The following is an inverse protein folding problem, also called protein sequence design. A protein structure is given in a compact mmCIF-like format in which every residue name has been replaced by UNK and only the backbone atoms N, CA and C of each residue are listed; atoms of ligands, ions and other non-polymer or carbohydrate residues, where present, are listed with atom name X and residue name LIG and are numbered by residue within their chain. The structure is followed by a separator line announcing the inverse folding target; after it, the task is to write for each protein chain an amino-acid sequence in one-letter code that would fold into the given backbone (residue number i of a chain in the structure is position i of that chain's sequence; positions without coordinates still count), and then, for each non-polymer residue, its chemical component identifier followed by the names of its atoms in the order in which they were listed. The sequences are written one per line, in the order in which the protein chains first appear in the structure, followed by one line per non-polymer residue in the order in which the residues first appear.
data_IF_723290009547
#
_entry.id   IF_723290009547
#
_cell.length_a   1.000
_cell.length_b   1.000
_cell.length_c   1.000
_cell.angle_alpha   90.00
_cell.angle_beta   90.00
_cell.angle_gamma   90.00
#
_symmetry.space_group_name_H-M   'P 1'
#
loop_
_entity.id
_entity.type
_entity.pdbx_description
1 polymer ?
#
# COMPACT_ATOMS: atom_id res chain seq x y z
N UNK A 1 4.54 -53.18 29.22
CA UNK A 1 4.07 -52.08 28.90
C UNK A 1 5.47 -51.33 28.33
N UNK A 2 5.43 -50.61 27.47
CA UNK A 2 6.50 -49.41 26.48
C UNK A 2 6.40 -48.10 27.12
N UNK A 3 7.32 -47.96 27.67
CA UNK A 3 7.46 -46.13 28.09
C UNK A 3 7.19 -45.03 27.11
N UNK A 4 6.97 -44.34 27.54
CA UNK A 4 6.28 -43.12 26.54
C UNK A 4 7.21 -42.28 25.77
N UNK A 5 7.29 -42.40 25.08
CA UNK A 5 8.39 -41.03 23.92
C UNK A 5 7.75 -39.79 24.47
N UNK A 6 8.86 -39.07 24.82
CA UNK A 6 8.78 -37.58 24.96
C UNK A 6 9.08 -37.17 23.34
N UNK A 7 8.08 -35.84 23.84
CA UNK A 7 7.65 -35.31 22.48
C UNK A 7 8.70 -34.28 22.17
N UNK A 8 9.89 -33.95 20.75
CA UNK A 8 10.74 -32.43 21.01
C UNK A 8 9.78 -31.21 21.68
N UNK A 9 10.70 -30.86 22.21
CA UNK A 9 10.15 -29.03 22.10
C UNK A 9 10.62 -28.38 21.21
N UNK A 10 10.30 -27.82 20.18
CA UNK A 10 10.52 -27.40 19.19
C UNK A 10 11.45 -25.96 19.61
N UNK A 11 12.68 -25.85 19.42
CA UNK A 11 13.26 -24.69 19.97
C UNK A 11 12.55 -23.87 18.79
N UNK A 12 11.97 -22.74 19.29
CA UNK A 12 11.52 -21.56 18.40
C UNK A 12 13.33 -20.85 18.15
N UNK A 13 13.64 -20.82 17.19
CA UNK A 13 14.93 -20.32 16.76
C UNK A 13 14.49 -18.79 16.39
N UNK A 14 14.88 -18.26 17.20
CA UNK A 14 14.89 -16.57 17.84
C UNK A 14 15.90 -16.09 16.80
N UNK A 15 15.98 -15.27 15.67
CA UNK A 15 16.54 -14.74 14.96
C UNK A 15 17.51 -13.79 15.70
N UNK A 16 19.00 -13.61 15.59
CA UNK A 16 20.50 -13.26 16.27
C UNK A 16 19.31 -11.62 16.27
N UNK A 17 19.03 -11.43 17.94
CA UNK A 17 18.86 -9.85 18.08
C UNK A 17 20.32 -9.20 17.66
N UNK A 18 20.66 -8.62 16.28
CA UNK A 18 21.67 -7.86 15.99
C UNK A 18 20.84 -6.37 16.75
N UNK A 19 22.10 -5.77 17.95
CA UNK A 19 21.70 -4.61 18.83
C UNK A 19 21.90 -3.68 17.69
N UNK A 20 20.85 -2.99 17.21
CA UNK A 20 20.62 -2.03 16.64
C UNK A 20 21.46 -0.77 17.85
N UNK A 21 22.14 0.15 17.27
CA UNK A 21 22.87 1.52 17.48
C UNK A 21 21.75 2.35 18.01
N UNK A 22 21.81 2.60 19.24
CA UNK A 22 21.16 3.49 19.86
C UNK A 22 21.30 4.43 19.80
N UNK A 23 21.20 5.39 18.76
CA UNK A 23 21.40 7.11 18.36
C UNK A 23 20.58 7.67 19.68
N UNK A 24 21.59 8.41 20.27
CA UNK A 24 21.41 9.49 21.04
C UNK A 24 20.78 10.88 20.14
N UNK A 25 19.86 11.70 21.03
CA UNK A 25 19.05 12.77 19.88
C UNK A 25 20.47 13.82 19.91
N UNK A 26 21.51 13.76 19.41
CA UNK A 26 22.30 14.95 18.71
C UNK A 26 21.64 15.21 17.59
N UNK A 27 21.58 16.49 17.14
CA UNK A 27 21.38 17.20 15.40
C UNK A 27 21.00 16.29 14.76
N UNK A 28 19.85 16.79 13.56
CA UNK A 28 19.63 15.62 12.71
C UNK A 28 20.60 16.21 11.97
N UNK A 29 21.43 15.81 11.46
CA UNK A 29 22.50 15.05 10.03
C UNK A 29 21.60 14.99 9.32
N UNK A 30 21.64 15.49 7.86
CA UNK A 30 21.26 15.46 6.72
C UNK A 30 20.74 13.68 6.33
N UNK A 31 19.84 12.78 6.73
CA UNK A 31 20.02 11.66 6.60
C UNK A 31 19.11 10.69 5.14
N UNK A 32 20.13 10.25 4.64
CA UNK A 32 20.06 9.32 3.40
C UNK A 32 18.66 8.79 3.71
N UNK A 33 17.95 8.41 2.68
CA UNK A 33 16.89 7.70 2.74
C UNK A 33 17.32 6.19 2.96
N UNK A 34 18.59 5.75 2.82
CA UNK A 34 19.22 4.38 2.71
C UNK A 34 19.87 4.23 3.95
N UNK A 35 20.14 5.31 4.98
CA UNK A 35 20.41 5.41 6.13
C UNK A 35 18.64 5.05 7.23
N UNK A 36 17.86 5.54 6.92
CA UNK A 36 17.10 5.30 7.56
C UNK A 36 16.55 3.85 7.62
N UNK A 37 16.44 3.25 9.18
CA UNK A 37 16.01 1.75 9.36
C UNK A 37 15.18 0.83 9.02
N UNK A 38 15.30 -0.12 8.38
CA UNK A 38 13.69 -0.99 7.72
C UNK A 38 14.02 -2.27 8.27
N UNK A 39 13.07 -2.66 8.12
CA UNK A 39 13.02 -4.27 8.35
C UNK A 39 12.69 -4.93 7.12
N UNK A 40 13.49 -5.90 6.48
CA UNK A 40 13.24 -6.03 5.38
C UNK A 40 12.22 -7.14 5.17
N UNK A 41 11.18 -6.81 4.49
CA UNK A 41 9.76 -7.03 3.93
C UNK A 41 9.82 -7.33 2.31
N UNK A 42 10.08 -6.77 1.67
CA UNK A 42 10.13 -6.78 -0.17
C UNK A 42 11.00 -7.47 -1.01
N UNK A 43 11.33 -7.86 -1.64
CA UNK A 43 11.70 -8.21 -2.45
C UNK A 43 12.02 -7.21 -3.53
N UNK A 44 13.07 -6.72 -3.53
CA UNK A 44 13.45 -5.55 -4.44
C UNK A 44 14.25 -5.61 -5.03
N UNK A 45 14.98 -4.47 -6.14
CA UNK A 45 14.32 -4.17 -7.26
C UNK A 45 12.66 -4.50 -8.02
N UNK A 46 11.68 -3.98 -7.69
CA UNK A 46 10.01 -4.65 -7.99
C UNK A 46 10.90 -4.44 -9.78
N UNK A 47 10.32 -5.17 -10.32
CA UNK A 47 9.95 -5.10 -11.81
C UNK A 47 10.32 -4.13 -12.48
N UNK A 48 10.30 -3.05 -13.51
CA UNK A 48 9.67 -2.28 -14.42
C UNK A 48 9.21 -3.28 -16.34
N UNK A 49 8.01 -3.46 -16.38
CA UNK A 49 7.79 -3.69 -17.30
C UNK A 49 7.26 -3.02 -18.50
N UNK A 50 7.51 -2.60 -19.81
CA UNK A 50 6.36 -2.78 -20.68
C UNK A 50 5.44 -3.51 -21.42
N UNK A 51 3.96 -2.81 -21.22
CA UNK A 51 2.90 -3.40 -21.26
C UNK A 51 2.66 -3.07 -23.44
N UNK A 52 3.27 -3.81 -23.93
CA UNK A 52 3.34 -4.11 -25.55
C UNK A 52 2.10 -4.65 -25.88
N UNK A 53 1.59 -5.76 -25.45
CA UNK A 53 0.07 -6.33 -25.84
C UNK A 53 -1.46 -5.39 -25.41
N UNK A 54 -0.88 -4.47 -24.49
CA UNK A 54 -1.98 -3.84 -24.28
C UNK A 54 -2.25 -2.26 -25.18
N UNK A 55 -0.99 -1.64 -25.45
CA UNK A 55 -0.51 -0.53 -26.14
C UNK A 55 -1.49 -1.33 -27.69
N UNK A 56 -1.51 -2.40 -28.20
CA UNK A 56 -1.74 -2.80 -29.05
C UNK A 56 -3.13 -2.86 -29.22
N UNK A 57 -3.69 -3.63 -28.40
CA UNK A 57 -5.02 -3.49 -27.89
C UNK A 57 -5.80 -2.34 -27.42
N UNK A 58 -5.22 -1.11 -27.60
CA UNK A 58 -5.25 0.18 -27.39
C UNK A 58 -5.39 0.88 -28.39
N UNK A 59 -4.62 0.74 -29.50
CA UNK A 59 -4.87 1.08 -31.25
C UNK A 59 -3.43 1.22 -31.46
N UNK A 60 -2.53 0.89 -30.99
CA UNK A 60 -0.91 0.86 -31.40
C UNK A 60 -0.56 1.80 -30.73
N UNK A 61 0.50 2.16 -31.48
CA UNK A 61 1.64 3.49 -31.92
C UNK A 61 1.12 4.46 -32.47
N UNK A 62 0.04 4.34 -32.47
CA UNK A 62 -0.53 6.21 -33.79
C UNK A 62 -1.39 6.49 -32.27
N UNK A 63 -1.91 6.00 -31.50
CA UNK A 63 -2.85 6.13 -30.84
C UNK A 63 -2.92 6.19 -29.17
N UNK A 64 -1.75 4.88 -29.07
CA UNK A 64 -1.24 4.91 -27.25
C UNK A 64 0.13 4.63 -26.89
N UNK A 65 0.12 5.93 -26.06
CA UNK A 65 1.57 5.91 -25.72
C UNK A 65 2.33 4.40 -25.12
N UNK A 66 3.61 5.00 -25.06
CA UNK A 66 4.40 3.79 -24.16
C UNK A 66 3.89 3.75 -23.28
N UNK A 67 3.42 2.40 -22.38
CA UNK A 67 3.03 2.30 -20.94
C UNK A 67 4.15 1.45 -19.89
N UNK A 68 4.66 1.94 -18.78
CA UNK A 68 5.47 0.78 -18.21
C UNK A 68 4.49 0.79 -17.01
N UNK A 69 4.92 -0.51 -16.81
CA UNK A 69 4.06 -0.96 -15.07
C UNK A 69 5.34 -1.30 -14.04
N UNK A 70 5.36 -0.13 -13.34
CA UNK A 70 5.76 -0.73 -12.09
C UNK A 70 4.61 -1.64 -11.25
N UNK A 71 6.03 -3.45 -10.97
CA UNK A 71 5.21 -4.28 -10.68
C UNK A 71 5.38 -4.29 -9.47
N UNK A 72 4.81 -3.36 -8.38
CA UNK A 72 4.63 -3.21 -6.59
C UNK A 72 4.04 -4.58 -6.07
N UNK A 73 2.99 -5.31 -7.31
CA UNK A 73 2.50 -6.23 -6.77
C UNK A 73 2.87 -7.87 -6.81
N UNK A 74 4.45 -7.71 -7.01
CA UNK A 74 5.60 -8.50 -6.83
C UNK A 74 6.41 -8.47 -5.95
N UNK A 75 6.47 -7.29 -4.85
CA UNK A 75 7.27 -7.53 -3.35
C UNK A 75 7.28 -8.62 -2.78
N UNK A 76 6.47 -9.58 -2.74
CA UNK A 76 6.48 -10.95 -2.61
C UNK A 76 5.68 -11.14 -1.11
N UNK A 77 5.86 -9.73 0.11
CA UNK A 77 5.51 -10.38 1.34
C UNK A 77 3.75 -10.68 0.96
N UNK A 78 3.52 -11.53 1.40
CA UNK A 78 2.11 -12.21 1.35
C UNK A 78 1.06 -11.83 0.39
N UNK A 79 1.67 -12.40 -0.66
CA UNK A 79 0.99 -12.37 -1.83
C UNK A 79 1.36 -10.89 -2.75
N UNK A 80 2.22 -10.11 -2.09
CA UNK A 80 2.91 -8.80 -2.66
C UNK A 80 1.46 -7.81 -2.19
N UNK A 81 2.35 -6.31 -2.91
CA UNK A 81 1.79 -5.21 -2.87
C UNK A 81 2.25 -4.00 -2.77
N UNK A 82 2.00 -2.80 -2.70
CA UNK A 82 2.65 -1.76 -2.11
C UNK A 82 2.74 -1.29 -0.68
N UNK A 83 2.29 -1.66 0.59
CA UNK A 83 1.89 -1.96 1.48
C UNK A 83 3.78 -2.54 2.17
N UNK A 84 4.43 -3.45 1.10
CA UNK A 84 5.64 -4.04 2.14
C UNK A 84 7.02 -2.73 2.30
N UNK A 85 6.74 -2.05 1.17
CA UNK A 85 7.83 -0.47 1.04
C UNK A 85 7.28 0.07 2.38
N UNK A 86 5.83 0.69 2.79
CA UNK A 86 5.66 1.20 4.18
C UNK A 86 5.80 0.33 5.09
N UNK A 87 5.74 -0.80 5.25
CA UNK A 87 5.96 -1.45 6.17
C UNK A 87 7.40 -1.99 7.13
N UNK A 88 8.31 -1.81 5.73
CA UNK A 88 10.06 -1.69 5.90
C UNK A 88 10.04 -0.33 7.49
N UNK A 89 9.56 0.21 6.96
CA UNK A 89 10.00 1.75 7.82
C UNK A 89 8.76 1.42 9.28
N UNK A 90 7.52 1.10 8.92
CA UNK A 90 7.03 1.04 9.91
C UNK A 90 7.42 0.04 11.19
N UNK A 91 7.68 -1.20 10.52
CA UNK A 91 7.54 -1.93 11.75
C UNK A 91 9.63 -1.82 12.56
N UNK A 92 10.06 -1.30 11.65
CA UNK A 92 11.45 -0.91 12.26
C UNK A 92 11.39 0.04 13.23
N UNK A 93 10.14 1.34 13.28
CA UNK A 93 9.64 2.21 14.19
C UNK A 93 9.13 1.49 15.08
N UNK A 94 8.27 0.38 14.88
CA UNK A 94 7.75 0.11 16.25
C UNK A 94 8.69 -1.04 17.04
N UNK A 95 9.63 -1.85 16.46
CA UNK A 95 10.51 -2.48 16.81
C UNK A 95 11.06 -1.35 17.48
N UNK A 96 11.94 -0.39 17.27
CA UNK A 96 13.03 0.73 17.52
C UNK A 96 12.28 1.24 19.06
N UNK A 97 11.07 1.53 18.85
CA UNK A 97 9.97 1.94 20.51
C UNK A 97 9.86 0.95 21.09
N UNK A 98 10.49 -0.52 21.23
CA UNK A 98 9.58 -1.11 21.70
C UNK A 98 9.06 -2.03 21.55
N UNK A 99 7.77 -1.93 20.58
CA UNK A 99 7.05 -2.72 20.38
C UNK A 99 6.88 -4.18 20.62
N UNK A 100 5.30 -4.88 21.40
CA UNK A 100 5.74 -6.37 21.18
C UNK A 100 4.21 -6.74 20.28
N UNK A 101 3.57 -5.57 19.92
CA UNK A 101 2.58 -5.56 19.35
C UNK A 101 1.96 -4.82 18.44
N UNK A 102 1.15 -5.06 17.01
CA UNK A 102 1.26 -4.04 16.10
C UNK A 102 -0.43 -3.98 16.25
N UNK A 103 -1.22 -2.49 15.75
CA UNK A 103 -2.48 -2.67 15.98
C UNK A 103 -3.00 -1.99 14.38
N UNK A 104 -3.88 -2.64 13.69
CA UNK A 104 -4.23 -1.55 12.45
C UNK A 104 -5.69 -1.74 11.97
N UNK A 105 -5.96 -0.99 11.06
CA UNK A 105 -7.63 -0.67 10.62
C UNK A 105 -7.72 -1.00 9.28
N UNK A 106 -8.76 -1.69 8.91
CA UNK A 106 -8.86 -1.18 7.08
C UNK A 106 -10.60 -2.18 7.44
N UNK A 107 -11.02 -2.17 5.84
CA UNK A 107 -11.88 -3.23 5.43
C UNK A 107 -11.26 -4.69 5.82
N UNK A 108 -12.54 -5.35 5.58
CA UNK A 108 -12.57 -7.04 5.53
C UNK A 108 -11.87 -7.39 4.43
N UNK A 109 -11.42 -6.72 3.46
CA UNK A 109 -10.70 -7.04 1.77
C UNK A 109 -9.65 -6.35 1.96
N UNK A 110 -8.72 -5.42 3.08
CA UNK A 110 -7.73 -4.88 3.23
C UNK A 110 -6.33 -5.19 2.92
N UNK A 111 -5.83 -4.59 1.88
CA UNK A 111 -4.50 -5.19 1.59
C UNK A 111 -3.43 -5.03 2.37
N UNK A 112 -3.68 -3.88 2.94
CA UNK A 112 -2.82 -2.90 4.08
C UNK A 112 -3.21 -3.95 5.37
N UNK A 113 -3.79 -4.60 5.73
CA UNK A 113 -4.18 -5.30 6.93
C UNK A 113 -3.85 -6.42 6.99
N UNK A 114 -3.97 -7.38 5.64
CA UNK A 114 -3.19 -8.67 5.71
C UNK A 114 -1.65 -8.67 5.31
N UNK A 115 -1.24 -7.59 4.97
CA UNK A 115 0.59 -7.35 4.74
C UNK A 115 1.30 -6.42 5.92
N UNK A 116 0.30 -6.15 6.92
CA UNK A 116 0.56 -6.04 8.28
C UNK A 116 0.73 -6.75 9.05
N UNK A 117 -0.30 -7.85 9.30
CA UNK A 117 -0.49 -9.39 9.75
C UNK A 117 0.67 -10.34 9.48
N UNK A 118 1.09 -10.13 8.05
CA UNK A 118 2.11 -10.75 7.89
C UNK A 118 3.77 -10.33 8.14
N UNK A 119 4.02 -8.81 8.09
CA UNK A 119 5.02 -8.26 8.54
C UNK A 119 5.10 -8.54 10.18
N UNK A 120 4.19 -8.41 10.63
CA UNK A 120 4.17 -8.94 12.56
C UNK A 120 4.61 -9.94 12.84
N UNK A 121 4.13 -10.97 11.89
CA UNK A 121 4.84 -12.55 12.11
C UNK A 121 6.10 -12.57 11.93
N UNK A 122 6.51 -12.19 10.93
CA UNK A 122 7.87 -12.01 10.30
C UNK A 122 9.01 -11.28 11.59
N UNK A 123 8.44 -10.40 11.83
CA UNK A 123 9.05 -9.38 13.22
C UNK A 123 8.82 -9.87 14.49
N UNK A 124 8.01 -11.15 14.50
CA UNK A 124 8.16 -11.54 15.82
C UNK A 124 7.17 -10.87 17.11
N UNK A 125 6.35 -9.45 15.84
CA UNK A 125 4.94 -9.06 16.79
C UNK A 125 3.72 -9.65 16.85
N UNK A 126 2.71 -9.31 17.79
CA UNK A 126 1.43 -9.91 17.90
C UNK A 126 0.76 -8.89 16.92
N UNK A 127 -0.04 -9.39 16.41
CA UNK A 127 -1.06 -8.33 15.65
C UNK A 127 -2.48 -8.71 15.71
N UNK A 128 -3.14 -7.08 15.82
CA UNK A 128 -4.83 -7.15 16.40
C UNK A 128 -5.05 -6.66 14.89
N UNK A 129 -6.30 -6.77 14.22
CA UNK A 129 -7.18 -5.79 13.26
C UNK A 129 -8.38 -5.50 13.43
N UNK A 130 -8.17 -4.52 13.41
CA UNK A 130 -9.51 -3.60 13.41
C UNK A 130 -10.65 -3.56 12.38
N UNK A 131 -11.36 -4.61 11.68
CA UNK A 131 -11.59 -4.07 10.14
C UNK A 131 -13.01 -3.76 10.58
N UNK A 132 -13.64 -3.09 9.38
CA UNK A 132 -14.74 -2.69 8.92
C UNK A 132 -15.38 -3.71 8.22
N UNK A 133 -16.90 -3.81 8.30
CA UNK A 133 -17.52 -4.61 7.57
C UNK A 133 -19.16 -4.35 7.61
N UNK A 134 -19.93 -4.20 6.31
CA UNK A 134 -20.99 -3.83 6.14
C UNK A 134 -22.30 -5.19 6.11
N UNK A 135 -21.36 -6.43 6.76
CA UNK A 135 -22.31 -7.44 7.03
C UNK A 135 -21.67 -8.20 8.33
N UNK A 136 -22.74 -8.87 8.93
CA UNK A 136 -22.31 -9.23 10.15
C UNK A 136 -21.21 -10.80 10.13
N UNK A 137 -21.43 -11.16 9.26
CA UNK A 137 -20.80 -12.27 9.24
C UNK A 137 -20.09 -12.63 8.04
N UNK A 138 -19.04 -11.25 7.71
CA UNK A 138 -18.78 -11.31 6.04
C UNK A 138 -17.61 -12.74 6.39
N UNK A 139 -17.89 -13.30 4.59
CA UNK A 139 -17.67 -14.51 4.27
C UNK A 139 -16.03 -14.93 4.15
N UNK A 140 -15.24 -15.57 4.87
CA UNK A 140 -13.69 -16.10 5.18
C UNK A 140 -13.05 -15.88 3.80
N UNK A 141 -12.91 -15.66 2.98
CA UNK A 141 -12.25 -15.24 1.78
C UNK A 141 -11.02 -14.14 1.31
N UNK A 142 -10.25 -14.30 0.25
CA UNK A 142 -9.43 -13.20 0.26
C UNK A 142 -8.24 -12.83 1.14
N UNK A 143 -8.43 -11.26 1.46
CA UNK A 143 -7.18 -11.14 2.05
C UNK A 143 -7.91 -11.56 3.92
N UNK A 144 -9.53 -11.20 4.48
CA UNK A 144 -9.83 -12.06 5.62
C UNK A 144 -9.29 -13.62 5.72
N UNK A 145 -9.75 -14.42 4.72
CA UNK A 145 -9.17 -15.56 4.49
C UNK A 145 -7.50 -15.81 5.19
N UNK A 146 -6.84 -14.48 4.55
CA UNK A 146 -5.07 -14.90 5.18
C UNK A 146 -4.98 -13.99 6.21
N UNK A 147 -5.69 -13.38 6.74
CA UNK A 147 -5.97 -12.93 8.19
C UNK A 147 -5.54 -13.52 9.47
N UNK A 148 -6.59 -14.37 9.11
CA UNK A 148 -6.61 -15.73 9.80
C UNK A 148 -5.97 -16.63 9.56
N UNK A 149 -5.31 -17.10 8.27
CA UNK A 149 -4.15 -17.79 8.26
C UNK A 149 -2.72 -17.69 8.93
N UNK A 150 -2.42 -15.97 8.81
CA UNK A 150 -1.58 -15.67 9.80
C UNK A 150 -1.69 -14.93 11.49
N UNK A 151 -2.64 -15.75 11.65
CA UNK A 151 -3.32 -16.15 13.04
C UNK A 151 -3.41 -14.24 13.64
N UNK A 152 -3.74 -13.48 12.46
CA UNK A 152 -4.47 -11.86 13.32
C UNK A 152 -5.57 -12.06 14.46
N UNK A 153 -5.08 -11.14 15.59
CA UNK A 153 -6.29 -11.01 16.46
C UNK A 153 -7.42 -10.09 15.83
N UNK A 154 -8.95 -10.57 14.78
CA UNK A 154 -10.02 -9.97 14.34
C UNK A 154 -10.61 -9.06 14.93
N UNK A 155 -10.95 -8.12 14.76
CA UNK A 155 -11.82 -7.41 15.08
C UNK A 155 -12.94 -6.81 14.34
N UNK A 156 -13.82 -7.41 14.43
CA UNK A 156 -14.70 -6.71 13.50
C UNK A 156 -15.73 -5.67 13.58
N UNK A 157 -15.67 -4.23 13.13
CA UNK A 157 -16.80 -3.31 13.43
C UNK A 157 -17.47 -2.95 12.57
N UNK A 158 -19.11 -2.70 12.99
CA UNK A 158 -19.85 -3.19 11.67
C UNK A 158 -19.87 -1.42 11.37
N UNK A 159 -20.21 -1.71 9.46
CA UNK A 159 -20.02 0.10 8.95
C UNK A 159 -21.55 -0.07 8.37
N UNK A 160 -22.00 0.38 8.59
CA UNK A 160 -23.24 0.55 7.68
C UNK A 160 -23.19 1.72 6.20
N UNK A 161 -24.03 0.85 5.02
CA UNK A 161 -23.40 1.45 3.77
C UNK A 161 -23.06 3.15 3.27
N UNK A 162 -23.63 4.32 4.54
CA UNK A 162 -23.40 5.48 4.55
C UNK A 162 -22.09 6.06 4.96
N UNK A 163 -21.13 4.97 5.90
CA UNK A 163 -19.94 5.48 6.15
C UNK A 163 -20.03 6.92 6.71
N UNK A 164 -20.95 6.78 8.11
CA UNK A 164 -21.44 8.05 9.00
C UNK A 164 -19.59 7.94 9.40
N UNK A 165 -19.67 9.30 10.27
CA UNK A 165 -18.45 9.72 11.02
C UNK A 165 -18.53 9.08 12.51
N UNK A 166 -19.71 8.25 12.38
CA UNK A 166 -20.13 7.23 13.65
C UNK A 166 -19.06 6.19 13.53
N UNK A 167 -18.93 5.36 12.17
CA UNK A 167 -18.13 3.99 11.56
C UNK A 167 -16.58 4.29 12.14
N UNK A 168 -16.23 5.93 11.84
CA UNK A 168 -14.47 6.09 12.28
C UNK A 168 -14.64 6.31 13.82
N UNK A 169 -15.30 6.60 14.45
CA UNK A 169 -15.49 6.95 15.82
C UNK A 169 -15.61 5.26 16.74
N UNK A 170 -16.64 4.26 16.13
CA UNK A 170 -16.06 3.06 16.49
C UNK A 170 -14.95 2.07 16.09
N UNK A 171 -14.07 2.59 15.34
CA UNK A 171 -13.21 1.80 14.89
C UNK A 171 -11.95 2.64 15.83
N UNK A 172 -11.87 3.81 15.90
CA UNK A 172 -10.77 4.82 17.04
C UNK A 172 -11.47 4.04 18.54
N UNK A 173 -12.51 3.89 18.94
CA UNK A 173 -12.56 3.61 20.24
C UNK A 173 -12.10 1.80 20.32
N UNK A 174 -12.47 0.90 19.28
CA UNK A 174 -12.06 -0.36 19.47
C UNK A 174 -10.81 -0.59 19.61
N UNK A 175 -10.11 0.46 18.55
CA UNK A 175 -8.68 0.66 18.56
C UNK A 175 -7.82 1.32 19.94
N UNK A 176 -8.52 2.01 20.90
CA UNK A 176 -8.22 1.97 21.99
C UNK A 176 -8.44 1.16 23.18
N UNK A 177 -9.67 0.42 22.89
CA UNK A 177 -9.51 -1.04 24.01
C UNK A 177 -9.11 -2.06 23.63
N UNK A 178 -8.75 -2.07 22.35
CA UNK A 178 -7.65 -3.09 21.99
C UNK A 178 -6.04 -3.06 22.58
N UNK A 179 -5.93 -1.59 22.42
CA UNK A 179 -4.56 -1.20 22.70
C UNK A 179 -4.57 -1.40 24.39
N UNK A 180 -5.38 -0.73 25.53
CA UNK A 180 -5.39 -1.07 26.83
C UNK A 180 -5.57 -2.30 26.92
N UNK A 181 -6.31 -3.24 26.76
CA UNK A 181 -6.39 -4.80 26.88
C UNK A 181 -4.97 -5.58 26.70
N UNK A 182 -4.22 -5.13 25.44
CA UNK A 182 -2.86 -5.58 25.44
C UNK A 182 -1.86 -4.81 26.52
N UNK A 183 -1.63 -3.38 26.75
CA UNK A 183 -1.23 -3.16 27.44
C UNK A 183 -1.50 -3.76 29.25
N UNK A 184 -2.69 -3.93 29.67
CA UNK A 184 -2.78 -4.93 30.62
C UNK A 184 -2.07 -6.21 31.19
N UNK A 185 -2.05 -6.73 30.07
CA UNK A 185 -1.23 -7.87 29.71
C UNK A 185 0.15 -7.74 29.58
N UNK A 186 0.58 -6.35 29.64
CA UNK A 186 2.42 -6.40 29.47
C UNK A 186 2.94 -5.95 28.30
N UNK A 187 1.94 -6.03 27.32
CA UNK A 187 2.30 -5.90 26.23
C UNK A 187 2.45 -4.21 25.74
N UNK A 188 3.79 -3.87 24.58
CA UNK A 188 3.34 -2.57 24.25
C UNK A 188 2.89 -2.51 23.03
N UNK A 189 1.71 -1.77 22.28
CA UNK A 189 1.28 -2.07 21.25
C UNK A 189 1.78 -0.52 20.70
N UNK A 190 1.72 -0.71 19.33
CA UNK A 190 2.08 0.18 18.26
C UNK A 190 1.02 0.43 17.21
N UNK A 191 0.46 1.49 17.03
CA UNK A 191 -0.54 1.77 16.06
C UNK A 191 -0.19 1.72 15.01
N UNK A 192 -0.53 1.26 13.67
CA UNK A 192 -0.35 1.87 12.52
C UNK A 192 -1.61 2.23 11.97
N UNK A 193 -1.51 3.69 11.12
CA UNK A 193 -2.59 3.78 11.16
C UNK A 193 -3.44 3.17 9.44
N UNK A 194 -4.69 3.76 9.17
CA UNK A 194 -5.10 2.85 7.89
C UNK A 194 -4.24 3.02 6.46
N UNK A 195 -4.27 1.89 6.01
CA UNK A 195 -2.91 2.06 4.95
C UNK A 195 -1.50 2.44 5.22
N UNK A 196 -1.13 2.53 6.16
CA UNK A 196 0.45 2.95 6.69
C UNK A 196 0.58 4.34 6.57
N UNK A 197 -0.83 5.24 6.48
CA UNK A 197 -0.63 6.37 6.32
C UNK A 197 0.28 7.55 7.09
N UNK A 198 0.91 7.64 6.85
CA UNK A 198 1.77 8.68 7.99
C UNK A 198 3.55 8.70 7.65
N UNK A 199 3.96 9.34 7.75
CA UNK A 199 5.84 10.16 7.32
C UNK A 199 6.76 9.24 7.34
N UNK A 200 6.69 7.98 8.22
CA UNK A 200 7.71 6.99 8.83
C UNK A 200 6.80 5.83 7.32
N UNK A 201 5.41 5.92 7.10
CA UNK A 201 5.21 4.94 6.07
C UNK A 201 5.41 5.28 4.46
N UNK A 202 5.41 7.23 4.48
CA UNK A 202 5.67 8.14 3.00
C UNK A 202 7.10 7.38 3.22
N UNK A 203 8.40 7.51 3.84
CA UNK A 203 9.47 6.79 3.29
C UNK A 203 9.40 5.27 2.14
N UNK A 204 8.77 5.01 2.70
CA UNK A 204 9.13 3.44 1.86
C UNK A 204 8.69 4.35 0.50
N UNK A 205 7.56 5.01 -0.10
CA UNK A 205 7.51 5.51 -1.40
C UNK A 205 8.86 6.48 -1.67
N UNK A 206 9.14 7.22 -0.66
CA UNK A 206 10.30 7.85 -0.90
C UNK A 206 11.16 7.01 -1.80
N UNK A 207 11.61 6.11 -0.81
CA UNK A 207 12.93 4.98 -1.57
C UNK A 207 12.28 4.32 -3.13
N UNK A 208 10.94 4.07 -3.02
CA UNK A 208 10.17 3.41 -3.91
C UNK A 208 10.79 4.54 -5.31
N UNK A 209 10.63 5.27 -4.87
CA UNK A 209 10.82 6.69 -6.27
C UNK A 209 12.14 6.62 -6.53
N UNK A 210 12.80 6.30 -5.86
CA UNK A 210 14.69 6.16 -6.16
C UNK A 210 14.96 5.28 -6.82
N UNK A 211 14.00 4.39 -6.03
CA UNK A 211 14.24 2.69 -7.38
C UNK A 211 14.08 3.05 -8.75
N UNK A 212 12.47 3.66 -8.57
CA UNK A 212 12.05 3.94 -10.29
C UNK A 212 12.83 5.05 -11.27
N UNK A 213 13.16 5.81 -10.81
CA UNK A 213 14.13 6.96 -11.36
C UNK A 213 15.60 6.52 -12.07
N UNK A 214 16.20 5.34 -11.04
CA UNK A 214 17.11 4.77 -11.01
C UNK A 214 17.28 3.76 -12.13
N UNK A 215 15.32 3.13 -12.67
CA UNK A 215 15.19 2.11 -12.98
C UNK A 215 15.38 2.71 -14.96
N UNK A 216 14.60 3.40 -14.49
CA UNK A 216 14.35 4.79 -15.70
C UNK A 216 15.56 5.13 -16.28
N UNK A 217 16.43 5.78 -15.26
CA UNK A 217 17.95 5.99 -15.94
C UNK A 217 18.55 5.52 -16.66
N UNK A 218 18.65 3.98 -15.80
CA UNK A 218 19.34 3.00 -16.96
C UNK A 218 18.33 2.67 -18.10
N UNK A 219 17.37 2.67 -18.20
CA UNK A 219 16.73 2.52 -19.81
C UNK A 219 16.37 3.88 -20.41
N UNK A 220 17.27 4.36 -20.31
CA UNK A 220 16.78 6.46 -20.93
C UNK A 220 15.40 6.02 -21.36
N UNK A 221 14.60 6.18 -20.28
CA UNK A 221 13.34 6.74 -20.49
C UNK A 221 12.70 7.83 -19.61
N UNK A 222 11.85 8.75 -19.87
CA UNK A 222 11.57 10.30 -19.23
C UNK A 222 10.09 9.50 -19.54
N UNK A 223 9.35 9.34 -18.51
CA UNK A 223 8.01 9.03 -18.15
C UNK A 223 7.52 10.83 -18.01
N UNK A 224 6.14 11.35 -18.47
CA UNK A 224 5.47 12.37 -18.43
C UNK A 224 4.59 12.24 -17.15
N UNK A 225 4.03 11.01 -17.14
CA UNK A 225 3.04 10.36 -15.66
C UNK A 225 3.13 9.49 -14.87
N UNK A 226 2.87 9.47 -13.73
CA UNK A 226 3.15 8.08 -12.90
C UNK A 226 2.11 8.04 -12.65
N UNK A 227 0.81 7.03 -13.03
CA UNK A 227 -0.90 6.77 -12.16
C UNK A 227 -0.09 5.31 -11.64
N UNK A 228 -1.64 5.72 -10.75
CA UNK A 228 -1.45 4.45 -9.33
C UNK A 228 -2.88 5.07 -8.57
N UNK A 229 -3.05 3.70 -7.78
CA UNK A 229 -4.71 4.17 -7.10
C UNK A 229 -4.43 4.89 -5.72
N UNK A 230 -5.35 5.87 -5.58
CA UNK A 230 -4.85 6.50 -4.28
C UNK A 230 -6.25 6.44 -3.60
N UNK A 231 -5.68 6.23 -2.23
CA UNK A 231 -6.75 6.12 -0.94
C UNK A 231 -6.43 6.82 -0.41
N UNK A 232 -5.64 6.27 0.93
CA UNK A 232 -5.19 7.25 2.19
C UNK A 232 -4.46 8.22 2.02
N UNK A 233 -4.06 8.15 0.66
CA UNK A 233 -2.88 9.29 0.48
C UNK A 233 -1.83 9.23 1.09
N UNK A 234 -1.17 8.30 2.33
CA UNK A 234 0.21 8.09 1.96
C UNK A 234 0.97 7.46 1.18
N UNK A 235 0.89 6.62 0.31
CA UNK A 235 1.21 6.72 -0.65
C UNK A 235 1.81 7.48 -1.78
N UNK A 236 1.18 8.81 -1.97
CA UNK A 236 0.75 9.86 -2.81
C UNK A 236 2.04 10.76 -1.82
N UNK A 237 1.88 10.75 -0.58
CA UNK A 237 3.25 11.56 0.46
C UNK A 237 4.21 11.25 -0.06
N UNK A 238 4.33 9.90 0.00
CA UNK A 238 5.96 9.55 -0.19
C UNK A 238 6.54 9.70 -1.78
N UNK A 239 5.60 9.42 -3.05
CA UNK A 239 5.73 9.49 -4.46
C UNK A 239 6.10 11.03 -4.45
N UNK A 240 4.84 12.14 -4.05
CA UNK A 240 5.46 13.27 -4.73
C UNK A 240 6.61 13.88 -3.58
N UNK A 241 6.91 13.36 -2.64
CA UNK A 241 8.30 13.91 -2.23
C UNK A 241 9.44 13.37 -2.21
N UNK A 242 9.09 12.12 -2.78
CA UNK A 242 10.52 11.27 -3.58
C UNK A 242 10.63 11.79 -5.09
N UNK A 243 9.52 12.36 -5.91
CA UNK A 243 9.90 13.26 -6.99
C UNK A 243 10.18 14.37 -6.98
N UNK A 244 10.21 15.20 -5.75
CA UNK A 244 11.00 16.48 -5.91
C UNK A 244 12.14 16.16 -5.61
N UNK A 245 12.54 14.91 -4.28
CA UNK A 245 13.82 15.14 -3.82
C UNK A 245 14.83 14.19 -4.95
N UNK A 246 14.07 13.57 -5.95
CA UNK A 246 15.35 12.79 -6.90
C UNK A 246 14.79 13.26 -8.09
N UNK A 247 14.34 14.48 -8.18
CA UNK A 247 13.98 15.35 -9.71
C UNK A 247 13.36 14.21 -10.65
N UNK A 248 12.17 13.44 -10.12
CA UNK A 248 11.50 12.67 -11.35
C UNK A 248 10.89 13.25 -12.58
N UNK A 249 11.02 12.56 -13.95
CA UNK A 249 10.69 13.23 -14.62
C UNK A 249 9.18 12.85 -15.53
N UNK A 250 8.17 12.68 -14.23
CA UNK A 250 6.91 12.22 -13.76
C UNK A 250 6.60 13.21 -13.39
N UNK A 251 5.01 13.48 -13.66
CA UNK A 251 3.72 13.68 -12.10
C UNK A 251 3.67 12.75 -11.71
N UNK A 252 2.93 13.00 -10.50
CA UNK A 252 2.49 11.73 -9.86
C UNK A 252 1.18 11.73 -9.91
N UNK A 253 0.51 11.10 -10.50
CA UNK A 253 -1.10 11.05 -10.98
C UNK A 253 -1.90 10.05 -10.55
N UNK A 254 -2.81 10.40 -9.32
CA UNK A 254 -3.53 9.81 -8.54
C UNK A 254 -5.03 9.84 -9.22
N UNK A 255 -5.04 8.07 -9.37
CA UNK A 255 -6.70 8.05 -9.68
C UNK A 255 -7.80 7.60 -8.30
N UNK A 256 -8.32 8.42 -7.97
CA UNK A 256 -9.24 8.10 -6.18
C UNK A 256 -9.90 6.88 -6.34
N UNK A 257 -9.96 5.92 -5.32
CA UNK A 257 -10.62 4.52 -5.38
C UNK A 257 -11.92 5.24 -4.07
N UNK A 258 -11.86 6.23 -3.73
CA UNK A 258 -12.28 6.67 -2.24
C UNK A 258 -12.58 8.53 -2.23
N UNK A 259 -14.00 8.82 -2.05
CA UNK A 259 -13.95 9.97 -1.36
C UNK A 259 -13.51 10.69 -0.42
N UNK A 260 -13.53 11.97 0.08
CA UNK A 260 -12.72 12.73 0.99
C UNK A 260 -11.41 13.71 0.37
N UNK A 261 -12.07 14.18 -0.86
CA UNK A 261 -10.45 14.79 -1.23
C UNK A 261 -9.59 15.87 -0.06
N UNK A 262 -10.36 16.73 0.15
CA UNK A 262 -9.53 17.70 1.05
C UNK A 262 -9.23 17.53 2.47
N UNK A 263 -9.63 16.72 3.01
CA UNK A 263 -9.02 16.14 4.38
C UNK A 263 -7.71 15.24 4.45
N UNK A 264 -8.05 14.32 3.22
CA UNK A 264 -7.21 13.43 2.48
C UNK A 264 -5.49 14.29 2.21
N UNK A 265 -5.88 15.23 1.01
CA UNK A 265 -4.45 15.87 1.09
C UNK A 265 -4.10 16.79 2.07
N UNK A 266 -4.84 17.16 3.05
CA UNK A 266 -4.19 17.47 4.38
C UNK A 266 -3.40 17.02 4.89
N UNK A 267 -3.85 15.45 5.07
CA UNK A 267 -3.01 14.36 5.75
C UNK A 267 -1.53 14.41 4.92
N UNK A 268 -1.85 14.14 3.67
CA UNK A 268 -0.93 13.69 2.53
C UNK A 268 0.43 14.73 3.28
N UNK A 269 -0.01 16.11 2.79
CA UNK A 269 0.99 17.27 3.52
C UNK A 269 1.73 17.00 4.84
N UNK A 270 0.76 16.98 6.04
CA UNK A 270 1.27 16.55 6.95
C UNK A 270 2.44 15.34 7.20
N UNK A 271 1.85 14.35 6.12
CA UNK A 271 2.54 12.93 6.12
C UNK A 271 4.35 13.91 5.37
N UNK A 272 3.82 14.28 3.96
CA UNK A 272 5.41 14.57 3.57
C UNK A 272 5.87 15.58 4.75
N UNK A 273 5.18 16.16 5.17
CA UNK A 273 6.18 17.30 6.17
C UNK A 273 6.65 16.68 7.26
N UNK A 274 6.31 15.75 7.97
CA UNK A 274 7.19 14.24 8.61
C UNK A 274 7.76 13.82 8.29
N UNK A 275 7.59 12.65 6.97
CA UNK A 275 8.51 12.43 6.25
C UNK A 275 10.08 13.46 5.61
N UNK A 276 9.59 14.95 5.49
CA UNK A 276 10.86 15.62 4.95
C UNK A 276 11.67 16.14 6.25
N UNK A 277 11.36 16.06 7.16
CA UNK A 277 11.55 16.22 8.80
C UNK A 277 12.75 15.35 8.91
N UNK A 278 12.07 14.00 9.24
CA UNK A 278 13.05 12.83 9.15
C UNK A 278 14.15 12.44 7.84
N UNK A 279 13.95 13.28 6.83
CA UNK A 279 15.34 13.03 5.12
C UNK A 279 16.16 14.49 5.72
N UNK A 280 15.59 15.65 6.77
CA UNK A 280 16.46 16.91 7.11
C UNK A 280 16.21 17.24 5.79
N UNK A 281 15.68 17.23 5.15
CA UNK A 281 14.90 18.12 3.96
C UNK A 281 13.58 19.16 3.90
N UNK A 282 13.63 20.35 3.14
CA UNK A 282 12.71 21.10 2.90
C UNK A 282 11.53 20.17 2.22
N UNK A 283 10.09 20.41 2.93
CA UNK A 283 9.09 19.64 2.01
C UNK A 283 8.53 20.84 0.88
N UNK A 284 9.28 20.14 0.20
CA UNK A 284 8.67 21.48 -1.04
C UNK A 284 7.57 20.49 -2.21
N UNK A 285 6.65 20.42 -1.17
CA UNK A 285 5.79 19.66 -1.92
C UNK A 285 4.40 20.49 -1.42
N UNK A 286 3.81 21.31 -2.57
CA UNK A 286 2.45 21.93 -2.24
C UNK A 286 1.13 21.17 -2.53
N UNK A 287 0.22 21.16 -2.58
CA UNK A 287 -1.37 21.26 -2.42
C UNK A 287 -1.20 21.11 -4.30
N UNK A 288 -0.41 21.46 -4.90
CA UNK A 288 -0.73 21.56 -6.85
C UNK A 288 -0.23 20.21 -7.26
N UNK A 289 0.61 19.67 -6.05
CA UNK A 289 1.66 18.14 -6.29
C UNK A 289 0.40 17.09 -6.27
N UNK A 290 -0.50 17.46 -5.53
CA UNK A 290 -1.30 16.46 -4.74
C UNK A 290 -2.48 16.36 -6.50
N UNK A 291 -1.83 15.60 -7.36
CA UNK A 291 -2.94 15.57 -8.14
C UNK A 291 -3.65 14.54 -8.16
N UNK A 292 -5.05 14.44 -7.86
CA UNK A 292 -5.90 13.37 -7.57
C UNK A 292 -7.76 13.19 -8.80
N UNK A 293 -7.67 12.44 -9.65
CA UNK A 293 -8.78 12.42 -10.11
C UNK A 293 -10.27 11.48 -9.18
N UNK A 294 -11.01 12.06 -9.26
CA UNK A 294 -12.22 11.51 -8.11
C UNK A 294 -13.33 10.84 -9.54
N UNK A 295 -12.94 11.01 -10.91
CA UNK A 295 -13.95 10.69 -12.02
C UNK A 295 -14.39 8.67 -11.59
N UNK A 296 -13.21 8.24 -11.00
CA UNK A 296 -13.73 7.12 -11.08
C UNK A 296 -13.62 5.65 -10.04
N UNK A 297 -14.14 6.91 -8.86
CA UNK A 297 -14.78 6.25 -7.64
C UNK A 297 -15.90 5.60 -8.10
N UNK A 298 -16.69 5.85 -8.72
CA UNK A 298 -18.10 5.08 -9.11
C UNK A 298 -18.92 5.09 -7.67
N UNK A 299 -19.85 4.03 -7.39
CA UNK A 299 -20.28 4.26 -6.26
C UNK A 299 -19.60 4.20 -4.74
N UNK A 300 -18.52 3.95 -5.01
CA UNK A 300 -17.68 4.26 -3.75
C UNK A 300 -16.58 2.83 -3.23
N UNK A 301 -15.73 2.45 -2.41
CA UNK A 301 -14.71 2.36 -2.17
C UNK A 301 -15.38 0.58 -2.21
N UNK A 302 -14.46 -0.35 -2.82
CA UNK A 302 -14.61 -1.74 -2.89
C UNK A 302 -16.04 -2.20 -3.86
N UNK A 303 -16.49 -1.20 -4.74
CA UNK A 303 -17.28 -1.43 -5.30
C UNK A 303 -17.01 -1.47 -7.11
N UNK A 304 -16.77 -2.26 -7.45
CA UNK A 304 -16.02 -2.21 -8.86
C UNK A 304 -17.03 -1.29 -10.02
N UNK A 305 -16.55 -0.44 -10.74
CA UNK A 305 -17.59 0.04 -11.95
C UNK A 305 -17.04 -0.74 -13.30
N UNK A 306 -17.79 -0.96 -14.21
CA UNK A 306 -18.07 -1.24 -15.21
C UNK A 306 -16.68 -1.27 -16.03
N UNK A 307 -16.44 0.36 -16.33
CA UNK A 307 -14.90 0.50 -16.48
C UNK A 307 -13.50 -0.53 -15.56
N UNK A 308 -13.92 -0.49 -14.31
CA UNK A 308 -13.08 -1.46 -13.53
C UNK A 308 -12.75 -2.68 -14.02
N UNK A 309 -14.00 -3.35 -14.14
CA UNK A 309 -14.10 -4.34 -14.77
C UNK A 309 -13.29 -4.92 -16.33
N UNK A 310 -13.40 -3.99 -17.11
CA UNK A 310 -13.00 -3.91 -18.56
C UNK A 310 -11.44 -3.82 -18.50
N UNK A 311 -11.03 -2.89 -17.13
CA UNK A 311 -9.59 -2.74 -17.35
C UNK A 311 -8.79 -3.81 -16.57
N UNK A 312 -9.60 -4.89 -15.86
CA UNK A 312 -9.01 -5.70 -15.45
C UNK A 312 -9.10 -7.18 -15.95
N UNK A 313 -9.98 -7.18 -17.06
CA UNK A 313 -10.16 -8.07 -18.18
C UNK A 313 -8.69 -7.91 -19.29
N UNK A 314 -8.86 -7.08 -19.56
CA UNK A 314 -8.60 -6.18 -20.67
C UNK A 314 -6.95 -6.88 -20.22
N UNK A 315 -6.01 -6.30 -19.31
CA UNK A 315 -4.66 -6.25 -18.83
C UNK A 315 -4.08 -7.65 -18.51
N UNK A 316 -5.54 -9.10 -17.99
CA UNK A 316 -5.14 -9.94 -17.84
C UNK A 316 -5.02 -11.13 -19.08
N UNK A 317 -5.72 -10.30 -20.12
CA UNK A 317 -6.02 -11.07 -21.18
C UNK A 317 -4.63 -10.18 -22.58
N UNK A 318 -4.41 -9.38 -22.18
CA UNK A 318 -3.02 -8.91 -23.18
C UNK A 318 -1.82 -9.10 -22.32
N UNK A 319 -1.67 -9.14 -21.04
CA UNK A 319 0.11 -9.11 -20.56
C UNK A 319 -0.43 -10.09 -19.40
N UNK A 320 -0.93 -10.90 -18.84
CA UNK A 320 -1.33 -11.59 -17.89
C UNK A 320 -1.31 -11.54 -16.51
N UNK A 321 -1.48 -10.13 -16.65
CA UNK A 321 -1.47 -9.39 -15.19
C UNK A 321 -2.89 -8.86 -14.38
N UNK A 322 -2.74 -9.48 -13.19
CA UNK A 322 -3.99 -9.39 -13.02
C UNK A 322 -4.50 -7.97 -11.67
N UNK A 323 -5.02 -7.82 -11.61
CA UNK A 323 -5.52 -6.01 -11.06
C UNK A 323 -6.64 -6.31 -10.16
N UNK A 324 -6.81 -6.11 -9.55
CA UNK A 324 -8.08 -5.53 -8.19
C UNK A 324 -9.06 -4.90 -8.49
N UNK A 325 -10.20 -5.36 -8.33
CA UNK A 325 -11.39 -4.50 -8.39
C UNK A 325 -11.13 -3.28 -7.48
N UNK A 326 -10.81 -3.17 -6.20
CA UNK A 326 -11.16 -2.25 -4.99
C UNK A 326 -10.22 -0.62 -5.86
N UNK A 327 -8.77 -1.29 -6.12
CA UNK A 327 -8.00 -0.26 -6.24
C UNK A 327 -7.63 0.20 -7.68
N UNK A 328 -6.98 -1.14 -8.25
CA UNK A 328 -5.47 -1.27 -9.47
C UNK A 328 -6.41 -1.01 -10.76
N UNK A 329 -8.04 -1.83 -10.28
CA UNK A 329 -8.41 -2.08 -11.78
C UNK A 329 -8.84 -0.72 -12.18
N UNK A 330 -9.56 0.19 -11.06
CA UNK A 330 -10.04 1.39 -11.10
C UNK A 330 -8.88 2.50 -11.90
N UNK A 331 -7.77 2.37 -11.44
CA UNK A 331 -6.74 3.08 -11.77
C UNK A 331 -6.14 2.97 -12.87
N UNK A 332 -6.31 1.53 -13.39
CA UNK A 332 -6.08 1.32 -15.09
C UNK A 332 -7.40 1.92 -15.74
N UNK A 333 -8.31 1.88 -14.90
CA UNK A 333 -9.64 2.47 -16.20
C UNK A 333 -9.45 3.61 -16.51
N UNK A 334 -8.75 4.50 -15.69
CA UNK A 334 -8.44 6.10 -15.23
C UNK A 334 -7.31 6.16 -16.73
N UNK A 335 -6.21 5.74 -16.42
CA UNK A 335 -5.50 4.99 -17.34
C UNK A 335 -6.28 4.95 -18.78
N UNK A 336 -6.50 3.93 -18.70
CA UNK A 336 -7.12 3.63 -20.09
C UNK A 336 -8.21 4.74 -20.79
N UNK A 337 -8.99 5.33 -19.88
CA UNK A 337 -9.61 6.37 -20.47
C UNK A 337 -9.15 7.82 -21.31
N UNK A 338 -8.06 8.02 -20.08
CA UNK A 338 -7.30 9.24 -20.93
C UNK A 338 -6.70 9.06 -21.94
N UNK A 339 -6.34 7.93 -21.79
CA UNK A 339 -5.08 7.59 -23.63
C UNK A 339 -6.38 7.14 -24.69
N UNK A 340 -7.52 6.97 -23.98
CA UNK A 340 -8.82 7.10 -25.42
C UNK A 340 -9.57 7.92 -25.77
N UNK A 341 -9.48 9.02 -24.73
CA UNK A 341 -9.88 10.57 -24.96
C UNK A 341 -8.64 11.58 -25.77
N UNK A 342 -7.32 11.05 -25.32
CA UNK A 342 -6.25 11.71 -26.10
C UNK A 342 -5.93 12.69 -24.83
N UNK A 343 -5.75 12.56 -23.75
CA UNK A 343 -5.35 13.52 -22.15
C UNK A 343 -4.12 13.00 -22.43
N UNK A 344 -3.41 11.89 -23.13
CA UNK A 344 -2.54 11.40 -23.04
C UNK A 344 -1.87 10.76 -24.77
N UNK A 345 -1.38 11.91 -25.13
CA UNK A 345 -0.75 11.41 -26.31
C UNK A 345 0.44 10.30 -26.67
N UNK A 346 0.23 9.81 -27.79
CA UNK A 346 1.01 8.65 -28.23
C UNK A 346 2.63 8.40 -28.50
N UNK A 347 3.00 9.94 -28.35
CA UNK A 347 4.00 10.08 -28.23
C UNK A 347 5.18 9.93 -26.63
N UNK A 348 3.81 10.05 -25.71
CA UNK A 348 4.10 9.91 -24.27
C UNK A 348 4.54 8.68 -23.75
N UNK A 349 5.18 8.52 -22.66
CA UNK A 349 5.91 7.30 -21.80
C UNK A 349 4.98 7.17 -20.48
N UNK A 350 4.51 6.88 -20.17
CA UNK A 350 3.78 7.17 -18.72
C UNK A 350 3.89 5.71 -18.15
N UNK A 351 4.05 5.73 -16.12
CA UNK A 351 3.91 4.54 -15.85
C UNK A 351 2.59 4.76 -14.97
N UNK A 352 2.67 2.83 -14.94
CA UNK A 352 1.35 2.24 -14.24
C UNK A 352 1.90 1.82 -13.19
N UNK A 353 1.42 2.59 -11.58
CA UNK A 353 2.07 1.80 -10.53
C UNK A 353 1.22 0.74 -10.06
N UNK A 354 1.75 -0.55 -10.82
CA UNK A 354 0.47 -1.71 -9.92
C UNK A 354 1.12 -2.26 -8.13
N UNK A 355 -0.25 -1.51 -7.73
CA UNK A 355 0.17 -1.52 -6.15
C UNK A 355 -0.45 -2.64 -5.96
N UNK A 356 -0.30 -3.97 -6.36
CA UNK A 356 -1.07 -5.43 -5.83
C UNK A 356 -3.04 -5.34 -5.45
N UNK A 357 -3.36 -6.01 -4.97
CA UNK A 357 -4.31 -6.24 -4.31
C UNK A 357 -4.96 -7.09 -4.82
N UNK A 358 -4.32 -8.33 -5.26
CA UNK A 358 -4.88 -9.68 -6.11
C UNK A 358 -5.46 -10.73 -5.23
N UNK A 359 -5.34 -10.72 -3.50
CA UNK A 359 -6.22 -12.03 -2.99
C UNK A 359 -8.21 -10.71 -3.25
N UNK A 360 -8.37 -9.98 -2.98
CA UNK A 360 -9.01 -9.77 -3.26
C UNK A 360 -10.16 -9.67 -4.32
N UNK A 361 -9.87 -10.74 -6.01
CA UNK A 361 -10.31 -10.83 -6.42
C UNK A 361 -11.00 -12.42 -6.42
N UNK A 362 -10.30 -13.26 -5.01
CA UNK A 362 -11.25 -14.11 -4.87
C UNK A 362 -12.37 -14.08 -4.23
N UNK A 363 -12.22 -12.55 -3.62
CA UNK A 363 -13.82 -12.08 -2.32
C UNK A 363 -14.87 -12.16 -3.61
N UNK A 364 -14.30 -11.33 -5.13
CA UNK A 364 -15.17 -11.00 -6.09
C UNK A 364 -15.98 -12.39 -7.17
N UNK A 365 -15.38 -13.39 -6.91
CA UNK A 365 -15.87 -14.47 -7.28
C UNK A 365 -16.45 -14.28 -9.33
N UNK A 366 -17.50 -14.95 -9.27
CA UNK A 366 -17.56 -14.56 -10.88
C UNK A 366 -17.77 -13.15 -11.42
N UNK A 367 -18.57 -11.94 -10.25
CA UNK A 367 -18.43 -11.04 -10.60
C UNK A 367 -17.59 -10.43 -11.15
N UNK A 368 -16.11 -10.52 -11.83
CA UNK A 368 -15.59 -9.78 -12.29
C UNK A 368 -15.72 -10.80 -14.17
N UNK A 369 -16.60 -11.35 -14.00
CA UNK A 369 -16.57 -12.44 -15.38
C UNK A 369 -17.90 -11.93 -16.11
N UNK A 370 -18.61 -10.99 -15.59
CA UNK A 370 -19.76 -10.34 -16.00
C UNK A 370 -18.89 -8.52 -16.70
#
# INVERSE_FOLDING_TARGET
MPTPVGTPRERCLRPPHAAWPRHTTKGWETMSIGTIPRFPLATLPTPLHEAHRLREALGGPERCPRILIKRDDLTGLALGGNKARKLEFLIADALRKGATAVITTGAVQSNHARMTAAAARLAGLRCSLVLTTGVEDPPIQGNLLLDHLLQADVHLVPAPPDKSLAVDAAVDETIARVAADLESRGERPYVIPVGGSSGVGALGYVAGTLELVGQLANAGEAPTRLYYASGSRGTQAGLVLGAKIYSAPYQVYGIAVSGGGADKDARALENVAEAAAMLGVPPQVTESDLITDEGYIGEGYGIPTPECLEAIRLLAQTEAIFLDPSYTGKAMAGLIDHVRRGVIGPDETVVFLHTGGVPAIFAHGTRLLE
#
